data_IF_144015564877
#
_entry.id   IF_144015564877
#
_cell.length_a   1.000
_cell.length_b   1.000
_cell.length_c   1.000
_cell.angle_alpha   90.00
_cell.angle_beta   90.00
_cell.angle_gamma   90.00
#
_symmetry.space_group_name_H-M   'P 1'
#
loop_
_entity.id
_entity.type
_entity.pdbx_description
1 polymer ?
#
# COMPACT_ATOMS: atom_id res chain seq x y z
N UNK A 1 9.26 -23.72 -10.26
CA UNK A 1 9.60 -23.00 -9.84
C UNK A 1 10.17 -22.09 -11.07
N UNK A 2 9.63 -20.97 -11.77
CA UNK A 2 10.08 -19.88 -12.70
C UNK A 2 11.48 -19.21 -11.98
N UNK A 3 12.29 -18.36 -12.81
CA UNK A 3 12.84 -16.80 -12.46
C UNK A 3 12.24 -15.96 -12.24
N UNK A 4 12.56 -15.57 -11.63
CA UNK A 4 11.95 -13.86 -11.08
C UNK A 4 11.66 -13.43 -12.78
N UNK A 5 12.87 -13.04 -13.33
CA UNK A 5 12.84 -12.76 -14.86
C UNK A 5 11.56 -13.70 -15.85
N UNK A 6 11.16 -14.90 -15.58
CA UNK A 6 10.06 -15.65 -16.03
C UNK A 6 8.64 -15.08 -15.90
N UNK A 7 8.22 -14.90 -14.04
CA UNK A 7 7.23 -13.69 -14.16
C UNK A 7 6.96 -13.22 -14.32
N UNK A 8 8.37 -11.91 -14.43
CA UNK A 8 8.19 -10.60 -15.15
C UNK A 8 7.74 -10.59 -16.79
N UNK A 9 8.32 -11.40 -17.31
CA UNK A 9 8.20 -11.20 -18.90
C UNK A 9 6.50 -11.98 -19.06
N UNK A 10 6.35 -12.91 -18.32
CA UNK A 10 4.53 -12.96 -18.26
C UNK A 10 3.81 -12.02 -17.89
N UNK A 11 3.88 -10.92 -16.82
CA UNK A 11 3.24 -9.86 -17.09
C UNK A 11 3.36 -9.08 -17.47
N UNK A 12 4.43 -8.88 -18.13
CA UNK A 12 4.32 -8.30 -19.35
C UNK A 12 3.65 -8.61 -20.95
N UNK A 13 3.45 -9.71 -20.69
CA UNK A 13 2.73 -10.10 -21.70
C UNK A 13 1.57 -10.01 -21.72
N UNK A 14 0.41 -10.11 -19.92
CA UNK A 14 -0.34 -10.17 -19.51
C UNK A 14 -0.91 -8.42 -20.24
N UNK A 15 -0.22 -7.40 -19.46
CA UNK A 15 -0.41 -6.32 -19.90
C UNK A 15 -0.37 -5.73 -21.47
N UNK A 16 0.24 -6.53 -22.59
CA UNK A 16 0.19 -6.41 -23.69
C UNK A 16 -1.26 -6.58 -24.07
N UNK A 17 -1.68 -7.58 -23.55
CA UNK A 17 -2.59 -8.54 -24.47
C UNK A 17 -4.29 -7.89 -23.64
N UNK A 18 -4.59 -7.28 -23.17
CA UNK A 18 -5.91 -6.93 -22.56
C UNK A 18 -6.36 -7.67 -21.64
N UNK A 19 -5.81 -8.03 -21.03
CA UNK A 19 -6.56 -9.35 -20.33
C UNK A 19 -7.54 -8.74 -19.08
N UNK A 20 -8.63 -9.67 -18.97
CA UNK A 20 -9.61 -8.84 -17.78
C UNK A 20 -9.07 -9.10 -16.64
N UNK A 21 -9.57 -8.49 -15.35
CA UNK A 21 -9.05 -8.42 -14.24
C UNK A 21 -8.90 -10.06 -13.40
N UNK A 22 -10.39 -10.67 -13.89
CA UNK A 22 -10.36 -12.48 -13.53
C UNK A 22 -9.34 -12.78 -13.95
N UNK A 23 -8.51 -13.16 -15.39
CA UNK A 23 -8.26 -13.32 -16.40
C UNK A 23 -6.44 -13.22 -15.19
N UNK A 24 -6.13 -12.06 -15.07
CA UNK A 24 -4.89 -11.61 -14.33
C UNK A 24 -4.70 -12.36 -13.56
N UNK A 25 -5.74 -12.06 -12.80
CA UNK A 25 -5.79 -12.85 -11.36
C UNK A 25 -5.93 -14.60 -10.86
N UNK A 26 -6.39 -14.73 -11.96
CA UNK A 26 -6.64 -16.50 -11.61
C UNK A 26 -4.61 -16.51 -12.75
N UNK A 27 -4.16 -16.06 -13.44
CA UNK A 27 -2.65 -16.17 -13.84
C UNK A 27 -1.99 -16.12 -13.11
N UNK A 28 -2.18 -14.70 -12.26
CA UNK A 28 -1.00 -14.30 -11.08
C UNK A 28 -1.11 -15.27 -9.83
N UNK A 29 -1.71 -15.89 -9.63
CA UNK A 29 -2.31 -16.72 -8.65
C UNK A 29 -1.16 -18.14 -8.80
N UNK A 30 -1.36 -18.33 -10.28
CA UNK A 30 -0.32 -19.42 -10.59
C UNK A 30 1.43 -19.30 -10.76
N UNK A 31 1.46 -17.80 -10.46
CA UNK A 31 3.00 -17.95 -11.30
C UNK A 31 3.81 -16.58 -9.96
N UNK A 32 3.16 -16.02 -9.15
CA UNK A 32 3.86 -15.35 -8.24
C UNK A 32 2.78 -15.46 -6.68
N UNK A 33 3.15 -15.88 -6.11
CA UNK A 33 2.69 -15.79 -4.51
C UNK A 33 2.89 -14.38 -3.75
N UNK A 34 3.94 -13.85 -4.10
CA UNK A 34 4.03 -12.15 -3.85
C UNK A 34 2.43 -11.08 -4.47
N UNK A 35 2.88 -11.54 -5.99
CA UNK A 35 1.60 -10.77 -6.67
C UNK A 35 0.29 -11.28 -6.30
N UNK A 36 -0.27 -12.17 -6.12
CA UNK A 36 -1.68 -13.17 -5.71
C UNK A 36 -1.67 -12.40 -4.06
N UNK A 37 -1.36 -12.12 -3.48
CA UNK A 37 -1.19 -11.39 -2.11
C UNK A 37 -0.95 -10.01 -2.10
N UNK A 38 -0.69 -9.61 -2.97
CA UNK A 38 -0.89 -7.72 -3.65
C UNK A 38 -2.50 -7.58 -3.83
N UNK A 39 -2.54 -8.73 -5.44
CA UNK A 39 -3.64 -8.87 -5.79
C UNK A 39 -4.91 -9.11 -5.26
N UNK A 40 -4.99 -9.65 -3.77
CA UNK A 40 -6.51 -9.92 -3.51
C UNK A 40 -6.92 -8.82 -2.40
N UNK A 41 -7.66 -9.16 -2.80
CA UNK A 41 -9.18 -8.06 -2.18
C UNK A 41 -9.15 -7.90 -0.77
N UNK A 42 -8.63 -6.47 -0.35
CA UNK A 42 -8.89 -6.36 1.42
C UNK A 42 -9.98 -5.88 1.46
N UNK A 43 -10.58 -6.23 2.69
CA UNK A 43 -12.03 -5.59 2.81
C UNK A 43 -11.55 -4.09 3.80
N UNK A 44 -12.12 -3.32 3.52
CA UNK A 44 -11.93 -2.27 4.42
C UNK A 44 -13.40 -2.28 5.89
N UNK A 45 -14.17 -3.60 5.97
CA UNK A 45 -15.18 -4.13 7.32
C UNK A 45 -14.34 -4.03 8.31
N UNK A 46 -13.28 -4.31 8.89
CA UNK A 46 -12.68 -4.77 10.28
C UNK A 46 -11.78 -2.97 10.57
N UNK A 47 -11.72 -1.85 9.71
CA UNK A 47 -10.92 -1.45 9.56
C UNK A 47 -11.02 -0.28 10.41
N UNK A 48 -10.05 -0.09 11.78
CA UNK A 48 -10.72 1.19 11.89
C UNK A 48 -10.60 2.05 11.78
N UNK A 49 -11.84 2.77 10.94
CA UNK A 49 -12.34 4.15 10.15
C UNK A 49 -12.19 4.81 10.95
N UNK A 50 -13.11 4.73 12.40
CA UNK A 50 -14.15 4.97 13.21
C UNK A 50 -15.19 6.76 12.70
N UNK A 51 -15.07 6.13 11.03
CA UNK A 51 -16.74 6.42 10.91
C UNK A 51 -17.77 5.58 11.31
N UNK A 52 -19.04 6.53 11.36
CA UNK A 52 -19.75 5.74 12.06
C UNK A 52 -20.08 4.60 11.73
N UNK A 53 -21.36 3.72 12.18
CA UNK A 53 -21.72 2.43 11.59
C UNK A 53 -22.44 2.40 10.52
N UNK A 54 -22.93 3.84 10.05
CA UNK A 54 -23.91 4.14 9.19
C UNK A 54 -23.35 4.20 7.88
N UNK A 55 -21.44 4.27 7.98
CA UNK A 55 -21.01 4.48 6.64
C UNK A 55 -20.51 3.23 6.05
N UNK A 56 -21.02 2.52 6.20
CA UNK A 56 -20.98 1.04 5.52
C UNK A 56 -20.69 1.37 3.49
N UNK A 57 -20.85 2.08 3.21
CA UNK A 57 -21.17 2.73 1.86
C UNK A 57 -19.38 3.08 1.18
N UNK A 58 -18.79 3.86 2.49
CA UNK A 58 -17.89 4.38 2.44
C UNK A 58 -16.32 3.33 1.90
N UNK A 59 -16.54 2.25 3.10
CA UNK A 59 -15.83 1.07 3.34
C UNK A 59 -16.30 0.52 1.61
N UNK A 60 -17.29 0.03 1.14
CA UNK A 60 -17.43 -0.21 -0.08
C UNK A 60 -16.65 0.33 -1.10
N UNK A 61 -16.78 1.58 -1.44
CA UNK A 61 -16.26 2.14 -2.42
C UNK A 61 -14.78 2.21 -1.85
N UNK A 62 -13.90 2.30 -1.24
CA UNK A 62 -12.69 2.40 -0.69
C UNK A 62 -12.04 0.71 -1.18
N UNK A 63 -13.24 -0.31 -0.92
CA UNK A 63 -12.77 -1.80 -1.21
C UNK A 63 -12.48 -2.05 -3.03
N UNK A 64 -13.94 -1.46 -3.57
CA UNK A 64 -13.82 -1.43 -4.50
C UNK A 64 -12.59 -0.47 -5.68
N UNK A 65 -13.04 0.79 -5.05
CA UNK A 65 -11.67 1.41 -5.87
C UNK A 65 -9.83 1.07 -5.78
N UNK A 66 -9.89 0.57 -4.79
CA UNK A 66 -8.03 0.33 -4.15
C UNK A 66 -8.28 -1.35 -5.12
N UNK A 67 -9.41 -2.22 -5.32
CA UNK A 67 -9.07 -3.32 -6.06
C UNK A 67 -8.93 -2.88 -7.74
N UNK A 68 -9.40 -1.96 -8.37
CA UNK A 68 -9.64 -2.07 -9.55
C UNK A 68 -8.45 -0.82 -9.41
N UNK A 69 -7.82 -0.10 -8.72
CA UNK A 69 -6.46 0.62 -8.84
C UNK A 69 -5.23 0.06 -9.01
N UNK A 70 -5.11 -1.52 -7.91
CA UNK A 70 -4.26 -2.28 -8.56
C UNK A 70 -3.76 -2.84 -9.54
N UNK A 71 -5.25 -3.26 -10.57
CA UNK A 71 -5.34 -3.88 -12.13
C UNK A 71 -4.71 -2.64 -12.76
N UNK A 72 -5.16 -1.53 -12.56
CA UNK A 72 -4.94 -0.23 -13.28
C UNK A 72 -3.08 -0.14 -13.02
N UNK A 73 -2.40 -0.11 -11.89
CA UNK A 73 -1.12 0.08 -11.70
C UNK A 73 -0.39 -1.60 -12.21
N UNK A 74 -0.72 -2.69 -12.23
CA UNK A 74 -0.50 -3.78 -12.90
C UNK A 74 -0.14 -3.73 -14.47
N UNK A 75 -1.18 -3.31 -15.08
CA UNK A 75 -1.07 -3.11 -16.12
C UNK A 75 -1.15 -1.86 -16.96
N UNK A 76 -0.46 -1.12 -15.83
CA UNK A 76 0.30 0.33 -16.38
C UNK A 76 -1.20 1.26 -17.62
N UNK A 77 -2.07 0.81 -17.06
CA UNK A 77 -2.84 1.66 -17.97
C UNK A 77 -4.33 1.88 -17.32
N UNK A 78 -4.85 3.40 -17.44
CA UNK A 78 -6.36 3.61 -16.76
C UNK A 78 -7.37 3.28 -17.69
N UNK A 79 -8.38 1.88 -17.53
CA UNK A 79 -9.22 1.84 -18.20
C UNK A 79 -10.49 3.18 -17.87
N UNK A 80 -11.21 3.15 -18.92
CA UNK A 80 -11.95 4.46 -19.07
C UNK A 80 -13.20 4.20 -17.92
N UNK A 81 -13.74 3.04 -17.63
CA UNK A 81 -14.43 2.94 -16.29
C UNK A 81 -13.72 3.20 -15.12
N UNK A 82 -12.56 3.13 -14.37
CA UNK A 82 -11.66 3.91 -14.05
C UNK A 82 -11.44 5.17 -13.78
N UNK A 83 -11.26 6.11 -15.21
CA UNK A 83 -10.91 7.13 -15.27
C UNK A 83 -12.46 8.10 -14.61
N UNK A 84 -13.87 7.71 -15.16
CA UNK A 84 -15.07 7.58 -14.73
C UNK A 84 -14.96 7.81 -13.33
N UNK A 85 -14.41 6.98 -12.78
CA UNK A 85 -15.07 6.77 -11.17
C UNK A 85 -13.60 7.53 -10.47
N UNK A 86 -12.49 8.17 -10.94
CA UNK A 86 -12.01 9.51 -10.68
C UNK A 86 -12.51 10.38 -10.67
N UNK A 87 -12.95 10.98 -11.97
CA UNK A 87 -13.85 11.80 -12.44
C UNK A 87 -15.05 12.49 -11.07
N UNK A 88 -15.69 11.06 -11.03
CA UNK A 88 -16.54 11.25 -10.36
C UNK A 88 -15.94 11.69 -8.50
N UNK A 89 -14.91 11.00 -8.02
CA UNK A 89 -14.78 10.99 -7.02
C UNK A 89 -13.71 12.34 -6.58
N UNK A 90 -12.91 12.90 -7.66
CA UNK A 90 -12.52 14.23 -7.77
C UNK A 90 -13.90 15.37 -7.36
N UNK A 91 -14.86 14.91 -7.22
CA UNK A 91 -15.98 16.18 -7.82
C UNK A 91 -16.81 15.34 -5.98
N UNK A 92 -16.80 14.41 -5.88
CA UNK A 92 -17.14 14.21 -4.29
C UNK A 92 -17.04 14.34 -3.23
N UNK A 93 -15.53 13.80 -3.43
CA UNK A 93 -14.51 13.61 -2.34
C UNK A 93 -14.74 12.61 -1.25
N UNK A 94 -14.81 11.35 -1.43
CA UNK A 94 -15.64 10.55 -0.46
C UNK A 94 -14.87 10.38 0.57
N UNK A 95 -13.01 11.03 0.09
CA UNK A 95 -12.07 10.20 1.17
C UNK A 95 -12.54 11.66 2.12
N UNK A 96 -13.05 12.50 2.12
CA UNK A 96 -12.97 13.60 3.44
C UNK A 96 -13.65 13.24 4.47
N UNK A 97 -14.54 12.24 4.25
CA UNK A 97 -15.47 11.24 5.15
C UNK A 97 -14.27 10.54 6.61
N UNK A 98 -13.00 10.56 6.05
CA UNK A 98 -11.91 9.99 6.63
C UNK A 98 -11.62 10.33 7.30
N UNK A 99 -11.29 9.83 8.97
CA UNK A 99 -10.51 11.26 10.00
C UNK A 99 -9.15 11.37 9.50
N UNK A 100 -8.60 12.56 9.97
CA UNK A 100 -7.56 12.84 9.83
C UNK A 100 -6.23 12.44 9.95
N UNK A 101 -5.12 11.47 9.43
CA UNK A 101 -4.51 10.63 9.68
C UNK A 101 -3.79 11.50 11.41
N UNK A 102 -3.21 12.43 11.55
CA UNK A 102 -2.96 13.15 12.88
C UNK A 102 -4.05 12.91 14.06
N UNK A 103 -4.99 12.58 13.66
CA UNK A 103 -6.10 12.25 14.76
C UNK A 103 -5.95 10.97 14.97
N UNK A 104 -5.54 10.16 14.10
CA UNK A 104 -5.15 8.63 14.56
C UNK A 104 -4.22 8.50 15.19
N UNK A 105 -2.71 8.81 15.07
CA UNK A 105 -1.48 8.68 15.27
C UNK A 105 -2.15 9.52 17.01
N UNK A 106 -2.49 10.37 17.54
CA UNK A 106 -2.58 11.07 18.34
C UNK A 106 -3.29 10.59 19.31
N UNK A 107 -3.80 9.42 18.90
CA UNK A 107 -4.84 8.45 20.23
C UNK A 107 -4.10 7.36 19.83
N UNK A 108 -3.10 7.15 19.20
CA UNK A 108 -2.47 5.79 19.42
C UNK A 108 -1.59 5.49 21.11
N UNK A 109 -1.47 4.09 21.50
CA UNK A 109 -0.68 4.36 23.09
C UNK A 109 0.96 3.82 21.91
N UNK A 110 1.74 4.71 22.28
CA UNK A 110 3.05 5.00 22.26
C UNK A 110 4.53 4.73 23.11
N UNK A 111 3.67 3.79 24.14
CA UNK A 111 4.36 3.03 25.19
C UNK A 111 5.45 1.86 24.42
N UNK A 112 7.06 2.07 24.78
CA UNK A 112 7.82 0.84 24.21
C UNK A 112 7.99 0.74 22.65
N UNK A 113 6.78 1.66 21.29
CA UNK A 113 6.55 2.15 20.58
C UNK A 113 7.79 2.49 19.70
N UNK A 114 8.23 1.84 18.62
CA UNK A 114 8.97 2.23 17.74
C UNK A 114 8.08 2.74 16.38
N UNK A 115 8.47 4.26 15.88
CA UNK A 115 8.13 4.44 14.59
C UNK A 115 9.23 4.31 13.35
N UNK A 116 7.70 3.35 12.53
CA UNK A 116 8.59 2.88 11.27
C UNK A 116 8.17 4.07 10.15
N UNK A 117 8.57 5.22 9.48
CA UNK A 117 7.80 5.80 8.36
C UNK A 117 8.46 5.49 7.13
N UNK A 118 7.19 4.86 6.55
CA UNK A 118 7.43 4.47 4.78
C UNK A 118 6.93 5.22 4.21
N UNK A 119 7.69 6.01 3.55
CA UNK A 119 7.92 6.87 2.03
C UNK A 119 7.25 6.34 1.09
N UNK A 120 5.84 6.64 0.59
CA UNK A 120 5.44 6.53 -0.48
C UNK A 120 4.59 5.30 -0.26
N UNK A 121 4.48 4.53 0.82
CA UNK A 121 3.50 3.34 1.18
C UNK A 121 1.96 3.77 0.37
N UNK A 122 1.90 3.18 -0.20
CA UNK A 122 0.09 3.26 -0.77
C UNK A 122 -1.15 2.34 0.32
N UNK A 123 -2.36 2.44 0.21
CA UNK A 123 -3.16 1.89 0.61
C UNK A 123 -3.43 0.35 -0.32
N UNK A 124 -2.97 0.26 -1.49
CA UNK A 124 -3.38 -0.63 -2.22
C UNK A 124 -2.37 -1.97 -1.34
N UNK A 125 -0.95 -1.85 -0.91
CA UNK A 125 -0.30 -3.03 -0.40
C UNK A 125 -1.11 -3.45 1.05
N UNK A 126 -1.88 -3.03 1.37
CA UNK A 126 -2.47 -3.65 2.39
C UNK A 126 -2.68 -5.10 2.71
N UNK A 127 -3.14 -5.81 1.88
CA UNK A 127 -3.54 -7.17 1.35
C UNK A 127 -2.50 -7.74 1.76
N UNK A 128 -1.26 -7.14 0.68
CA UNK A 128 0.23 -7.78 0.99
C UNK A 128 0.50 -7.66 2.47
N UNK A 129 0.55 -6.50 2.98
CA UNK A 129 1.01 -6.29 4.18
C UNK A 129 0.35 -7.56 5.26
N UNK A 130 -1.01 -7.36 4.94
CA UNK A 130 -1.90 -8.10 6.22
C UNK A 130 -1.26 -9.75 5.92
N UNK A 131 -1.13 -9.97 4.97
CA UNK A 131 -1.12 -11.87 4.52
C UNK A 131 0.24 -11.53 5.05
N UNK A 132 1.51 -10.88 4.89
CA UNK A 132 3.08 -11.26 5.16
C UNK A 132 2.78 -10.82 6.85
N UNK A 133 1.86 -10.46 7.70
CA UNK A 133 2.12 -9.87 8.88
C UNK A 133 1.82 -11.13 9.18
N UNK A 134 0.40 -12.17 9.07
CA UNK A 134 -0.10 -13.11 8.98
C UNK A 134 1.26 -13.95 9.20
N UNK A 135 1.66 -14.52 8.07
CA UNK A 135 2.31 -15.42 7.89
C UNK A 135 3.99 -15.27 8.84
N UNK A 136 3.77 -14.32 9.16
CA UNK A 136 5.21 -13.85 10.51
C UNK A 136 4.69 -13.98 11.62
N UNK A 137 3.48 -14.63 12.22
CA UNK A 137 3.29 -14.44 13.59
C UNK A 137 2.93 -13.25 13.91
N UNK A 138 2.36 -11.93 13.39
CA UNK A 138 2.40 -10.87 13.79
C UNK A 138 1.19 -10.71 13.58
N UNK A 139 0.46 -9.83 15.00
CA UNK A 139 -0.85 -9.54 15.30
C UNK A 139 -0.33 -7.53 14.69
N UNK A 140 -1.66 -7.92 13.93
CA UNK A 140 -1.85 -6.48 12.96
C UNK A 140 -2.51 -5.78 13.21
N UNK A 141 -2.96 -5.06 13.14
CA UNK A 141 -4.38 -3.60 13.61
C UNK A 141 -3.85 -2.42 12.62
N UNK A 142 -4.87 -2.04 11.38
CA UNK A 142 -4.93 -1.30 10.00
C UNK A 142 -6.12 0.04 10.62
N UNK A 143 -5.25 1.18 10.55
CA UNK A 143 -6.26 2.08 10.51
C UNK A 143 -6.12 3.27 9.29
N UNK A 144 -6.97 3.57 8.45
CA UNK A 144 -6.70 4.11 7.70
C UNK A 144 -7.55 5.82 8.09
N UNK A 145 -6.73 6.87 7.62
CA UNK A 145 -6.70 8.24 7.54
C UNK A 145 -6.83 8.75 5.55
N UNK A 146 -7.01 10.38 5.83
CA UNK A 146 -6.67 11.12 4.75
C UNK A 146 -5.60 12.29 5.29
N UNK A 147 -4.74 11.99 4.55
CA UNK A 147 -3.29 13.06 4.66
C UNK A 147 -3.86 14.53 3.87
N UNK A 148 -3.37 15.08 4.37
CA UNK A 148 -3.53 16.98 3.67
C UNK A 148 -2.54 16.79 2.25
N UNK A 149 -3.56 17.59 1.33
CA UNK A 149 -3.03 17.77 0.00
C UNK A 149 -2.52 19.38 -0.29
N UNK A 150 -1.24 19.45 -0.60
CA UNK A 150 -1.33 18.37 -1.77
C UNK A 150 -0.37 16.88 -1.06
N UNK A 151 -0.67 15.67 -1.36
CA UNK A 151 -0.17 14.80 -0.97
C UNK A 151 1.37 14.26 -1.07
N UNK A 152 2.34 15.14 -0.45
CA UNK A 152 3.84 15.19 -0.75
C UNK A 152 4.13 15.68 0.81
N UNK A 153 5.22 14.94 1.31
CA UNK A 153 5.93 14.48 2.08
C UNK A 153 5.85 15.52 3.57
N UNK A 154 6.26 16.82 2.55
CA UNK A 154 6.58 18.27 3.75
C UNK A 154 5.05 18.55 4.25
N UNK A 155 4.26 18.71 3.56
CA UNK A 155 3.05 18.66 4.26
C UNK A 155 2.35 17.15 5.15
N UNK A 156 2.95 16.50 5.41
CA UNK A 156 2.49 14.99 5.43
C UNK A 156 3.38 14.29 6.39
N UNK A 157 4.19 14.83 7.01
CA UNK A 157 5.21 14.41 7.97
C UNK A 157 4.96 14.39 9.37
N UNK A 158 3.59 15.25 9.65
CA UNK A 158 3.37 15.95 11.23
C UNK A 158 3.43 14.73 12.25
N UNK A 159 3.02 13.62 12.07
CA UNK A 159 3.22 12.44 12.80
C UNK A 159 4.42 12.30 13.55
N UNK A 160 5.32 12.54 12.64
CA UNK A 160 6.72 12.44 13.39
C UNK A 160 6.99 13.07 14.93
N UNK A 161 6.61 14.29 15.04
CA UNK A 161 6.31 15.25 16.47
C UNK A 161 5.60 14.32 17.29
N UNK A 162 4.70 13.49 17.38
CA UNK A 162 4.17 12.71 18.50
C UNK A 162 4.53 11.78 18.84
N UNK A 163 6.05 11.06 18.05
CA UNK A 163 7.24 10.26 18.65
C UNK A 163 8.22 10.84 19.30
N UNK A 164 8.08 12.62 19.28
CA UNK A 164 9.36 13.21 20.02
C UNK A 164 10.48 12.99 19.08
N UNK A 165 10.65 13.16 17.32
CA UNK A 165 11.13 13.17 16.69
C UNK A 165 11.93 12.16 16.08
N UNK A 166 11.44 10.81 17.00
CA UNK A 166 12.23 9.61 17.03
C UNK A 166 11.98 8.63 15.97
N UNK A 167 12.50 8.46 15.18
CA UNK A 167 11.41 7.39 13.61
C UNK A 167 12.29 6.56 13.29
N UNK A 168 12.55 5.98 11.91
CA UNK A 168 13.26 4.85 11.18
C UNK A 168 12.59 5.09 9.69
N UNK A 169 13.21 5.82 9.06
CA UNK A 169 13.09 5.98 8.01
C UNK A 169 12.64 5.21 6.79
N UNK A 170 12.08 4.52 5.90
CA UNK A 170 12.12 3.64 4.88
C UNK A 170 11.78 4.67 3.63
N UNK A 171 12.46 5.00 2.99
CA UNK A 171 12.52 6.08 1.58
C UNK A 171 12.55 4.71 0.39
N UNK A 172 13.11 4.13 0.11
CA UNK A 172 13.41 3.20 -0.61
C UNK A 172 12.27 2.70 -1.72
N UNK A 173 11.22 2.54 -1.19
CA UNK A 173 9.89 3.43 -2.15
C UNK A 173 9.65 3.80 -3.18
N UNK A 174 10.00 5.32 -2.34
CA UNK A 174 10.26 6.47 -3.08
C UNK A 174 11.20 6.76 -3.99
N UNK A 175 12.06 6.32 -3.82
CA UNK A 175 13.26 6.03 -4.10
C UNK A 175 13.34 5.76 -5.78
N UNK A 176 12.74 4.18 -5.40
CA UNK A 176 12.66 3.22 -6.96
C UNK A 176 12.39 4.11 -7.84
N UNK A 177 11.18 5.12 -7.36
CA UNK A 177 10.07 5.74 -8.68
C UNK A 177 10.61 7.21 -8.81
N UNK A 178 11.36 7.42 -8.20
CA UNK A 178 12.03 8.93 -8.55
C UNK A 178 13.55 8.98 -8.78
N UNK A 179 14.76 8.40 -8.10
CA UNK A 179 15.68 7.95 -8.89
C UNK A 179 16.01 6.95 -9.02
N UNK A 180 15.71 5.98 -9.39
CA UNK A 180 16.30 4.39 -10.02
C UNK A 180 16.60 4.79 -11.41
N UNK A 181 17.68 4.90 -11.62
CA UNK A 181 18.20 4.52 -12.98
C UNK A 181 18.37 3.36 -13.67
N UNK A 182 17.47 2.59 -13.11
CA UNK A 182 17.18 1.52 -13.67
C UNK A 182 15.56 1.09 -14.65
N UNK A 183 15.07 2.13 -13.15
CA UNK A 183 13.32 2.25 -13.81
C UNK A 183 13.43 3.93 -14.43
N UNK A 184 13.40 4.28 -15.88
CA UNK A 184 13.11 5.14 -16.80
C UNK A 184 11.61 5.17 -16.51
N UNK A 185 10.83 5.48 -16.08
CA UNK A 185 9.44 5.54 -16.30
C UNK A 185 8.80 6.07 -17.93
N UNK A 186 9.46 7.14 -18.11
CA UNK A 186 9.43 7.46 -19.82
C UNK A 186 10.08 6.78 -20.65
N UNK A 187 10.67 5.83 -20.08
CA UNK A 187 11.28 4.91 -21.27
C UNK A 187 10.58 3.33 -20.68
N UNK A 188 10.55 3.19 -19.97
CA UNK A 188 9.91 1.67 -19.60
C UNK A 188 8.46 2.26 -19.14
N UNK A 189 7.83 1.78 -19.59
CA UNK A 189 6.36 1.64 -19.54
C UNK A 189 5.51 0.74 -19.17
N UNK A 190 6.20 -0.26 -18.22
CA UNK A 190 6.20 -1.77 -17.85
C UNK A 190 6.03 -1.15 -16.50
N UNK A 191 5.61 -1.82 -15.57
CA UNK A 191 5.03 -2.27 -13.97
C UNK A 191 6.10 -2.93 -13.49
N UNK A 192 7.63 -2.75 -13.89
CA UNK A 192 8.71 -3.14 -13.00
C UNK A 192 8.97 -3.19 -12.00
N UNK A 193 8.56 -2.25 -11.73
CA UNK A 193 8.83 -1.94 -10.45
C UNK A 193 7.90 -3.09 -8.83
N UNK A 194 6.86 -3.15 -9.42
CA UNK A 194 5.81 -3.80 -8.03
C UNK A 194 6.31 -5.25 -7.57
N UNK A 195 6.53 -5.67 -8.46
CA UNK A 195 8.13 -6.66 -7.38
C UNK A 195 9.31 -6.10 -6.41
N UNK A 196 9.40 -5.39 -6.96
CA UNK A 196 10.52 -4.47 -6.18
C UNK A 196 10.00 -3.74 -5.34
N UNK A 197 8.61 -3.39 -5.15
CA UNK A 197 8.38 -3.06 -4.06
C UNK A 197 7.61 -3.61 -2.93
N UNK A 198 7.05 -4.88 -3.73
CA UNK A 198 7.06 -5.95 -2.71
C UNK A 198 7.82 -6.44 -2.13
N UNK A 199 8.74 -6.92 -2.72
CA UNK A 199 10.05 -6.98 -1.85
C UNK A 199 10.57 -6.48 -0.69
N UNK A 200 10.80 -4.80 -1.23
CA UNK A 200 11.40 -3.70 0.02
C UNK A 200 10.21 -3.64 1.09
N UNK A 201 8.77 -4.16 0.77
CA UNK A 201 7.73 -4.38 1.93
C UNK A 201 7.91 -5.86 2.70
N UNK A 202 8.26 -6.63 2.43
CA UNK A 202 8.83 -8.12 3.10
C UNK A 202 10.04 -7.82 3.51
N UNK A 203 11.27 -7.31 3.18
CA UNK A 203 12.35 -7.15 3.39
C UNK A 203 12.34 -5.89 4.85
N UNK A 204 12.01 -5.27 4.57
CA UNK A 204 11.19 -4.42 6.19
C UNK A 204 10.41 -5.04 7.10
N UNK A 205 9.25 -5.74 6.39
CA UNK A 205 8.39 -6.66 7.29
C UNK A 205 9.60 -7.72 8.49
N UNK A 206 10.19 -8.11 7.55
CA UNK A 206 10.70 -9.22 7.97
C UNK A 206 11.80 -9.08 9.41
N UNK A 207 12.17 -7.57 9.20
CA UNK A 207 13.46 -6.55 9.92
C UNK A 207 12.37 -6.14 11.10
N UNK A 208 10.94 -5.64 11.08
CA UNK A 208 10.28 -5.55 12.01
C UNK A 208 9.72 -6.67 12.89
N UNK A 209 9.54 -8.39 12.77
CA UNK A 209 9.50 -9.15 12.88
C UNK A 209 10.82 -9.30 14.07
N UNK A 210 11.89 -9.63 13.53
CA UNK A 210 13.29 -9.68 14.24
C UNK A 210 13.32 -8.83 15.52
N UNK A 211 12.96 -7.78 15.36
CA UNK A 211 13.30 -6.58 16.30
C UNK A 211 12.34 -7.03 17.42
N UNK A 212 11.14 -7.22 17.24
CA UNK A 212 9.72 -7.72 17.99
C UNK A 212 10.19 -9.12 18.47
N UNK A 213 10.99 -9.98 18.23
CA UNK A 213 11.14 -11.69 18.17
C UNK A 213 12.02 -11.01 19.45
N UNK A 214 13.48 -10.45 19.45
CA UNK A 214 14.50 -10.03 19.94
C UNK A 214 14.03 -9.55 20.98
N UNK A 215 12.69 -8.47 21.30
CA UNK A 215 11.82 -7.94 22.46
C UNK A 215 13.17 -6.74 22.47
N UNK A 216 13.96 -6.09 21.48
CA UNK A 216 14.43 -4.39 20.79
C UNK A 216 13.55 -3.99 20.95
N UNK A 217 11.69 -3.85 20.44
CA UNK A 217 10.78 -3.31 20.65
C UNK A 217 9.74 -4.17 21.19
N UNK A 218 8.45 -3.76 21.63
CA UNK A 218 7.56 -4.08 22.25
C UNK A 218 6.08 -4.27 20.88
N UNK A 219 6.18 -2.95 20.18
CA UNK A 219 5.50 -2.94 19.00
C UNK A 219 6.29 -2.12 18.07
N UNK A 220 5.41 -2.16 16.82
CA UNK A 220 6.09 -1.13 15.85
C UNK A 220 4.35 -0.43 15.25
N UNK A 221 4.98 0.37 15.07
CA UNK A 221 3.78 1.45 14.25
C UNK A 221 4.41 2.02 12.93
N UNK A 222 3.92 1.69 12.21
CA UNK A 222 3.83 1.82 10.68
C UNK A 222 3.06 3.00 9.90
N UNK A 223 4.03 4.09 9.77
CA UNK A 223 2.98 5.15 8.94
C UNK A 223 3.68 5.65 8.08
N UNK A 224 2.64 5.82 6.55
CA UNK A 224 3.15 6.21 5.68
C UNK A 224 2.32 7.97 5.88
N UNK A 225 3.10 9.13 4.84
CA UNK A 225 2.85 10.27 4.81
C UNK A 225 1.52 10.13 3.42
N UNK A 226 2.05 9.52 2.45
CA UNK A 226 1.28 9.69 1.54
C UNK A 226 1.36 7.84 0.22
N UNK A 227 0.23 7.51 -0.58
CA UNK A 227 0.92 6.80 -1.62
C UNK A 227 1.53 7.28 -2.78
N UNK A 228 2.30 6.15 -3.41
CA UNK A 228 2.72 6.21 -4.67
C UNK A 228 1.79 6.49 -5.98
#
# INVERSE_FOLDING_TARGET
DRSETEEFEFIRCLCIYDYTEEELYSATKHFSSALDLYLRKFSFDGVNTKVSDSDITLRDILTQYFQEYKVQKITNRIHPSFENTINKFAIERPYNKLRPRSSIISQLDKEKAELFFFDALGVEYLSFIKAKCEEYGLIVEISIGHCELPSITEKNKEFIQYFGGKYRKIDELDELKHHSQIYDYEKIKEPIHIFRELEIIDEELRRIQSLLVQETITKAIIVSDHGA
#
